data_IF_756794632291
#
_entry.id   IF_756794632291
#
_cell.length_a   1.000
_cell.length_b   1.000
_cell.length_c   1.000
_cell.angle_alpha   90.00
_cell.angle_beta   90.00
_cell.angle_gamma   90.00
#
_symmetry.space_group_name_H-M   'P 1'
#
loop_
_entity.id
_entity.type
_entity.pdbx_description
1 polymer ?
#
# COMPACT_ATOMS: atom_id res chain seq x y z
N UNK A 1 -0.46 9.54 10.22
CA UNK A 1 -1.55 9.12 9.28
C UNK A 1 -2.52 8.44 9.54
N UNK A 2 -3.46 9.08 9.64
CA UNK A 2 -5.10 8.61 10.38
C UNK A 2 -6.07 7.77 9.35
N UNK A 3 -6.07 7.55 7.90
CA UNK A 3 -6.71 7.37 7.02
C UNK A 3 -5.72 7.70 5.68
N UNK A 4 -6.64 6.22 4.62
CA UNK A 4 -6.19 6.16 3.16
C UNK A 4 -6.90 7.68 2.30
N UNK A 5 -6.50 8.88 2.10
CA UNK A 5 -6.72 9.92 1.66
C UNK A 5 -7.35 9.10 0.13
N UNK A 6 -6.53 8.73 -0.47
CA UNK A 6 -6.72 8.07 -2.12
C UNK A 6 -7.89 7.77 -2.24
N UNK A 7 -8.15 6.57 -0.98
CA UNK A 7 -9.41 5.69 -1.23
C UNK A 7 -10.86 6.19 -1.21
N UNK A 8 -11.04 7.29 0.34
CA UNK A 8 -12.13 7.39 0.88
C UNK A 8 -12.21 9.35 0.88
N UNK A 9 -10.97 10.17 0.52
CA UNK A 9 -11.31 11.43 0.37
C UNK A 9 -10.52 12.19 -0.53
N UNK A 10 -10.37 11.49 -2.01
CA UNK A 10 -9.28 11.94 -2.90
C UNK A 10 -10.37 13.31 -3.61
N UNK A 11 -11.39 13.81 -3.61
CA UNK A 11 -12.48 14.67 -3.95
C UNK A 11 -12.12 15.67 -2.83
N UNK A 12 -12.07 15.76 -1.81
CA UNK A 12 -11.43 16.47 -0.88
C UNK A 12 -10.31 17.11 -0.87
N UNK A 13 -9.21 15.84 -0.98
CA UNK A 13 -7.96 16.41 -0.69
C UNK A 13 -7.87 17.17 -2.20
N UNK A 14 -8.01 16.93 -3.48
CA UNK A 14 -8.08 17.49 -4.54
C UNK A 14 -8.50 18.96 -4.20
N UNK A 15 -9.71 19.11 -3.81
CA UNK A 15 -10.60 20.48 -3.68
C UNK A 15 -9.50 21.52 -2.36
N UNK A 16 -8.91 21.06 -1.36
CA UNK A 16 -8.08 21.38 -0.84
C UNK A 16 -6.56 21.56 -1.54
N UNK A 17 -6.34 21.14 -2.03
CA UNK A 17 -4.56 21.37 -2.98
C UNK A 17 -5.63 22.47 -4.15
N UNK A 18 -6.72 22.85 -4.85
CA UNK A 18 -7.09 23.72 -5.43
C UNK A 18 -7.13 24.95 -4.56
N UNK A 19 -7.38 24.94 -3.49
CA UNK A 19 -8.02 25.98 -2.43
C UNK A 19 -6.47 26.98 -2.19
N UNK A 20 -5.59 25.14 -2.02
CA UNK A 20 -4.20 25.74 -1.18
C UNK A 20 -3.80 25.60 -0.17
N UNK A 21 -4.58 25.31 0.76
CA UNK A 21 -4.37 24.72 2.15
C UNK A 21 -5.60 23.91 2.74
N UNK A 22 -5.26 22.77 3.99
CA UNK A 22 -5.91 22.79 4.24
C UNK A 22 -5.69 22.96 6.14
N UNK A 23 -6.96 23.02 6.81
CA UNK A 23 -6.72 23.10 8.43
C UNK A 23 -6.79 21.66 8.65
N UNK A 24 -6.16 21.27 10.17
CA UNK A 24 -6.27 20.38 10.84
C UNK A 24 -6.74 20.85 12.46
N UNK A 25 -7.45 20.22 12.96
CA UNK A 25 -7.75 20.60 14.14
C UNK A 25 -7.55 19.40 15.38
N UNK A 26 -6.39 20.25 15.91
CA UNK A 26 -5.12 19.15 16.78
C UNK A 26 -6.76 18.63 18.04
N UNK A 27 -6.38 17.11 17.91
CA UNK A 27 -7.96 16.51 19.26
C UNK A 27 -7.54 16.72 20.56
N UNK A 28 -6.26 17.39 20.92
CA UNK A 28 -5.61 17.52 22.06
C UNK A 28 -6.03 18.62 23.26
N UNK A 29 -5.88 19.67 21.93
CA UNK A 29 -6.35 20.93 22.80
C UNK A 29 -6.78 22.00 21.72
N UNK A 30 -7.42 21.28 20.74
CA UNK A 30 -8.51 22.16 19.83
C UNK A 30 -7.87 23.37 19.00
N UNK A 31 -6.41 23.76 18.41
CA UNK A 31 -6.09 24.56 17.79
C UNK A 31 -5.88 23.79 16.62
N UNK A 32 -6.46 25.00 15.45
CA UNK A 32 -6.44 24.88 14.24
C UNK A 32 -4.74 24.72 13.84
N UNK A 33 -4.96 23.94 13.10
CA UNK A 33 -3.14 24.02 12.14
C UNK A 33 -3.06 24.30 10.66
N UNK A 34 -3.08 24.99 10.28
CA UNK A 34 -2.59 25.21 8.75
C UNK A 34 -1.52 24.80 8.14
N UNK A 35 -2.33 23.90 7.04
CA UNK A 35 -0.98 23.09 5.87
C UNK A 35 -1.35 23.97 4.40
N UNK A 36 0.04 24.96 3.80
CA UNK A 36 -0.17 25.34 3.27
C UNK A 36 0.44 24.27 1.85
N UNK A 37 -0.58 24.54 0.64
CA UNK A 37 0.02 23.47 -0.37
C UNK A 37 1.09 24.44 -1.54
N UNK A 38 1.01 25.52 -1.53
CA UNK A 38 1.19 27.07 -2.35
C UNK A 38 3.20 26.04 -2.90
N UNK A 39 3.59 25.76 -1.99
CA UNK A 39 5.54 25.42 -2.38
C UNK A 39 5.30 23.76 -2.76
N UNK A 40 3.60 23.34 -2.77
CA UNK A 40 3.88 21.47 -3.08
C UNK A 40 4.78 21.16 -4.38
N UNK A 41 5.46 20.40 -5.21
CA UNK A 41 5.91 19.91 -5.80
C UNK A 41 5.92 18.71 -6.25
N UNK A 42 5.36 17.53 -5.07
CA UNK A 42 5.66 16.37 -5.05
C UNK A 42 5.08 15.88 -4.59
N UNK A 43 3.79 14.48 -4.57
CA UNK A 43 2.90 14.26 -3.67
C UNK A 43 3.12 12.89 -3.69
N UNK A 44 3.35 12.42 -2.58
CA UNK A 44 3.11 10.61 -1.83
C UNK A 44 1.55 10.41 -1.78
N UNK A 45 1.35 9.45 -2.32
CA UNK A 45 0.13 8.73 -2.32
C UNK A 45 0.51 7.74 -1.65
N UNK A 46 0.24 6.81 -0.53
CA UNK A 46 0.11 5.72 0.03
C UNK A 46 -1.82 4.81 0.14
N UNK A 47 -1.98 3.85 -0.29
CA UNK A 47 -3.36 3.24 -0.56
C UNK A 47 -2.84 1.66 -0.61
N UNK A 48 -3.96 1.29 -0.65
CA UNK A 48 -4.95 -0.31 -1.22
C UNK A 48 -5.72 0.07 -2.05
N UNK A 49 -6.33 1.34 -2.17
CA UNK A 49 -7.38 1.24 -3.11
C UNK A 49 -7.54 2.92 -3.97
N UNK A 50 -5.96 2.94 -4.26
CA UNK A 50 -5.86 4.20 -5.52
C UNK A 50 -6.66 4.21 -6.49
N UNK A 51 -7.88 3.79 -6.88
CA UNK A 51 -8.75 4.07 -8.11
C UNK A 51 -9.32 5.50 -7.96
N UNK A 52 -9.61 5.81 -6.90
CA UNK A 52 -10.46 7.58 -7.23
C UNK A 52 -9.53 8.32 -7.36
N UNK A 53 -8.29 8.22 -7.43
CA UNK A 53 -7.35 9.23 -7.71
C UNK A 53 -7.13 9.59 -9.40
N UNK A 54 -7.84 8.59 -10.04
CA UNK A 54 -7.28 8.69 -11.40
C UNK A 54 -7.78 9.47 -12.21
N UNK A 55 -8.99 10.28 -11.92
CA UNK A 55 -9.78 11.38 -12.73
C UNK A 55 -8.50 12.61 -12.28
N UNK A 56 -8.28 12.89 -11.21
CA UNK A 56 -7.22 13.69 -10.72
C UNK A 56 -6.23 14.03 -11.66
N UNK A 57 -5.24 12.59 -11.93
CA UNK A 57 -3.74 12.59 -12.52
C UNK A 57 -3.40 13.62 -13.28
N UNK A 58 -4.63 14.14 -14.24
CA UNK A 58 -4.39 15.31 -15.25
C UNK A 58 -4.08 16.35 -14.40
N UNK A 59 -4.99 16.83 -13.42
CA UNK A 59 -5.22 18.23 -12.24
C UNK A 59 -3.34 18.03 -11.62
N UNK A 60 -2.73 17.16 -11.44
CA UNK A 60 -1.57 16.97 -10.63
C UNK A 60 -0.53 17.47 -11.98
N UNK A 61 -0.65 17.12 -13.27
CA UNK A 61 0.32 17.26 -14.42
C UNK A 61 -0.29 18.59 -14.72
N UNK A 62 -1.41 18.79 -14.83
CA UNK A 62 -1.78 20.46 -15.06
C UNK A 62 -0.87 21.40 -14.22
N UNK A 63 -0.99 20.90 -12.81
CA UNK A 63 0.17 22.29 -11.91
C UNK A 63 1.23 21.71 -11.61
N UNK A 64 1.95 21.09 -12.66
CA UNK A 64 3.62 20.53 -12.70
C UNK A 64 3.57 20.17 -11.24
N UNK A 65 2.78 19.30 -10.48
CA UNK A 65 2.66 18.65 -9.34
C UNK A 65 3.28 17.17 -9.57
N UNK A 66 4.56 16.34 -9.40
CA UNK A 66 5.06 15.29 -9.53
C UNK A 66 4.28 14.44 -8.66
N UNK A 67 3.72 13.37 -8.70
CA UNK A 67 3.55 12.15 -7.76
C UNK A 67 3.45 10.71 -7.98
N UNK A 68 4.20 9.92 -6.90
CA UNK A 68 4.08 8.57 -7.05
C UNK A 68 2.94 7.67 -6.25
N UNK A 69 2.71 6.28 -6.20
CA UNK A 69 1.75 5.79 -5.17
C UNK A 69 2.67 4.70 -4.83
N UNK A 70 2.56 4.47 -3.61
CA UNK A 70 2.91 3.53 -2.64
C UNK A 70 1.76 2.53 -2.74
N UNK A 71 1.47 1.41 -3.70
CA UNK A 71 -0.23 0.64 -3.83
C UNK A 71 0.45 -0.15 -2.77
N UNK A 72 -0.46 -0.45 -1.60
CA UNK A 72 -0.28 -1.79 -0.87
C UNK A 72 -1.19 -2.90 -1.74
N UNK A 73 -0.58 -4.07 -2.49
CA UNK A 73 -1.44 -4.83 -3.09
C UNK A 73 -1.33 -6.21 -2.50
N UNK A 74 -1.74 -6.59 -1.57
CA UNK A 74 -1.70 -8.11 -0.97
C UNK A 74 -2.64 -8.92 -0.98
N UNK A 75 -2.31 -9.84 -1.42
CA UNK A 75 -3.88 -11.20 -1.07
C UNK A 75 -4.31 -11.83 -0.08
N UNK A 76 -4.82 -10.72 0.79
CA UNK A 76 -5.54 -11.91 2.33
C UNK A 76 -7.57 -11.66 2.36
N UNK A 77 -7.48 -11.90 1.10
CA UNK A 77 -9.08 -11.58 1.15
C UNK A 77 -9.73 -13.13 1.83
N UNK A 78 -9.24 -14.34 1.37
CA UNK A 78 -9.60 -15.50 2.08
C UNK A 78 -9.61 -15.26 3.60
N UNK A 79 -8.72 -14.94 4.19
CA UNK A 79 -8.31 -15.05 5.55
C UNK A 79 -8.94 -13.80 6.46
N UNK A 80 -9.84 -13.20 5.75
CA UNK A 80 -10.69 -11.98 5.97
C UNK A 80 -10.17 -10.64 6.60
N UNK A 81 -8.55 -10.66 6.63
CA UNK A 81 -7.59 -9.50 6.97
C UNK A 81 -7.81 -8.22 6.18
N UNK A 82 -8.44 -8.00 5.06
CA UNK A 82 -8.64 -7.03 4.38
C UNK A 82 -9.63 -7.06 3.97
N UNK A 83 -10.86 -6.59 5.00
CA UNK A 83 -12.11 -5.96 4.86
C UNK A 83 -12.21 -4.58 3.96
N UNK A 84 -13.61 -4.27 2.91
CA UNK A 84 -13.59 -3.50 2.47
C UNK A 84 -12.62 -3.27 1.57
N UNK A 85 -11.38 -3.34 1.12
CA UNK A 85 -10.12 -3.11 -0.12
C UNK A 85 -11.93 -4.14 -1.36
N UNK A 86 -11.57 -3.60 -2.98
CA UNK A 86 -11.73 -4.48 -3.81
C UNK A 86 -11.14 -5.08 -3.72
N UNK A 87 -11.76 -6.31 -4.94
CA UNK A 87 -11.04 -7.46 -5.14
C UNK A 87 -9.53 -7.58 -5.31
N UNK A 88 -8.81 -8.29 -5.60
CA UNK A 88 -7.60 -8.81 -5.98
C UNK A 88 -7.31 -8.89 -7.42
N UNK A 89 -8.37 -8.96 -8.46
CA UNK A 89 -8.21 -8.85 -9.84
C UNK A 89 -8.56 -7.81 -10.04
N UNK A 90 -9.36 -6.69 -9.74
CA UNK A 90 -9.47 -5.09 -9.69
C UNK A 90 -8.35 -4.22 -9.32
N UNK A 91 -7.55 -4.55 -8.08
CA UNK A 91 -6.72 -3.92 -7.58
C UNK A 91 -5.19 -3.92 -8.26
N UNK A 92 -4.86 -5.37 -9.22
CA UNK A 92 -4.07 -5.56 -10.49
C UNK A 92 -4.57 -4.46 -11.40
N UNK A 93 -5.52 -4.87 -11.99
CA UNK A 93 -6.40 -3.66 -13.00
C UNK A 93 -6.20 -1.98 -13.39
N UNK A 94 -6.28 -1.49 -11.54
CA UNK A 94 -5.92 -0.35 -11.18
C UNK A 94 -4.56 -0.06 -11.41
N UNK A 95 -3.63 -0.90 -10.88
CA UNK A 95 -2.26 -0.61 -10.68
C UNK A 95 -1.79 -0.89 -12.10
N UNK A 96 -2.41 -1.57 -13.00
CA UNK A 96 -1.63 -1.15 -14.19
C UNK A 96 -1.91 -0.26 -14.82
N UNK A 97 -3.69 0.11 -14.84
CA UNK A 97 -4.27 1.80 -15.28
C UNK A 97 -3.22 2.98 -14.91
N UNK A 98 -2.78 2.84 -13.55
CA UNK A 98 -1.99 3.62 -12.91
C UNK A 98 -0.70 3.98 -13.93
N UNK A 99 -0.02 2.50 -14.13
CA UNK A 99 1.35 2.67 -14.56
C UNK A 99 1.41 3.23 -16.35
N UNK A 100 -0.01 3.09 -16.55
CA UNK A 100 -0.03 3.50 -18.02
C UNK A 100 0.13 4.84 -18.20
N UNK A 101 -0.62 5.59 -17.35
CA UNK A 101 -1.16 6.80 -16.65
C UNK A 101 0.38 7.74 -16.76
N UNK A 102 0.55 7.36 -15.35
CA UNK A 102 1.99 7.84 -14.60
C UNK A 102 3.75 7.44 -15.26
N UNK A 103 3.50 6.52 -15.87
CA UNK A 103 4.70 5.51 -15.95
C UNK A 103 5.27 4.59 -15.05
N UNK A 104 6.37 3.61 -15.57
CA UNK A 104 7.08 3.10 -14.53
C UNK A 104 7.71 3.98 -14.10
N UNK A 105 7.49 3.29 -12.21
CA UNK A 105 8.76 4.13 -11.00
C UNK A 105 7.39 5.16 -10.40
N UNK A 106 6.40 5.20 -10.86
CA UNK A 106 5.60 6.05 -10.61
C UNK A 106 4.27 5.45 -9.42
N UNK A 107 3.95 4.14 -9.82
CA UNK A 107 3.28 3.04 -9.01
C UNK A 107 4.50 1.81 -8.61
N UNK A 108 4.94 2.17 -6.85
CA UNK A 108 5.47 1.03 -6.45
C UNK A 108 4.80 -0.03 -5.66
N UNK A 109 4.38 -1.26 -5.71
CA UNK A 109 3.92 -2.14 -5.12
C UNK A 109 4.50 -2.99 -3.86
N UNK A 110 3.63 -2.38 -2.77
CA UNK A 110 3.46 -2.78 -1.93
C UNK A 110 3.09 -4.49 -0.76
N UNK A 111 3.71 -5.73 -0.94
CA UNK A 111 3.34 -6.03 0.23
C UNK A 111 3.39 -6.07 1.04
N UNK A 112 2.81 -5.75 2.27
CA UNK A 112 3.10 -5.14 3.36
C UNK A 112 1.62 -4.72 4.41
N UNK A 113 2.08 -5.53 5.09
CA UNK A 113 2.99 -6.26 5.84
C UNK A 113 2.90 -7.65 5.38
N UNK A 114 3.71 -8.84 5.82
CA UNK A 114 3.22 -9.56 5.60
C UNK A 114 3.19 -10.59 6.98
N UNK A 115 1.96 -11.53 7.11
CA UNK A 115 1.60 -11.83 8.27
C UNK A 115 1.57 -13.31 8.28
N UNK A 116 2.06 -14.03 9.29
CA UNK A 116 1.94 -15.09 9.77
C UNK A 116 0.57 -15.47 10.42
N UNK A 117 -0.09 -16.62 10.19
CA UNK A 117 -1.33 -17.25 10.77
C UNK A 117 -1.22 -18.61 11.01
N UNK A 118 -2.58 -19.24 11.60
CA UNK A 118 -2.75 -20.50 11.55
C UNK A 118 -2.57 -21.13 10.11
N UNK A 119 -3.20 -20.15 8.89
CA UNK A 119 -3.71 -20.18 7.71
C UNK A 119 -3.01 -19.57 6.72
N UNK A 120 -1.86 -18.90 7.47
CA UNK A 120 -0.75 -18.61 6.07
C UNK A 120 0.40 -18.90 6.83
N UNK A 121 1.19 -19.58 6.03
CA UNK A 121 2.56 -19.93 5.95
C UNK A 121 3.37 -19.54 5.07
N UNK A 122 4.68 -19.82 5.79
CA UNK A 122 6.11 -18.68 4.33
C UNK A 122 5.59 -19.15 3.14
N UNK A 123 5.28 -20.67 2.63
CA UNK A 123 5.00 -21.09 1.83
C UNK A 123 3.82 -20.22 0.90
N UNK A 124 2.52 -20.62 1.70
CA UNK A 124 1.59 -19.27 1.03
C UNK A 124 1.87 -17.96 0.82
N UNK A 125 2.61 -17.35 1.82
CA UNK A 125 2.85 -15.98 1.85
C UNK A 125 3.73 -15.77 0.37
N UNK A 126 4.48 -17.06 -0.45
CA UNK A 126 5.39 -16.71 -1.41
C UNK A 126 4.59 -17.03 -2.62
N UNK A 127 3.51 -17.97 -2.77
CA UNK A 127 2.49 -18.46 -4.18
C UNK A 127 1.79 -17.31 -3.48
N UNK A 128 1.20 -16.41 -2.95
CA UNK A 128 0.53 -14.91 -3.17
C UNK A 128 1.30 -14.04 -3.97
N UNK A 129 2.60 -13.61 -3.01
CA UNK A 129 3.57 -12.82 -3.74
C UNK A 129 4.12 -13.03 -5.38
N UNK A 130 3.94 -14.60 -5.67
CA UNK A 130 4.49 -15.22 -7.06
C UNK A 130 3.34 -14.49 -8.05
N UNK A 131 2.05 -14.71 -7.72
CA UNK A 131 0.80 -14.94 -8.32
C UNK A 131 0.57 -13.49 -8.56
N UNK A 132 1.14 -12.36 -7.68
CA UNK A 132 0.87 -11.00 -7.65
C UNK A 132 2.06 -10.42 -8.57
N UNK A 133 3.49 -11.12 -8.16
CA UNK A 133 4.71 -10.70 -8.94
C UNK A 133 4.33 -10.98 -10.38
N UNK A 134 3.77 -11.69 -11.00
CA UNK A 134 3.90 -12.45 -12.00
C UNK A 134 2.75 -11.58 -13.04
N UNK A 135 1.53 -10.96 -12.17
CA UNK A 135 0.91 -10.28 -12.89
C UNK A 135 0.87 -8.60 -12.85
N UNK A 136 2.08 -8.49 -12.73
CA UNK A 136 2.46 -7.27 -12.16
C UNK A 136 4.08 -7.20 -13.14
N UNK A 137 4.85 -8.26 -13.62
CA UNK A 137 5.92 -8.50 -14.66
C UNK A 137 5.50 -7.33 -15.60
N UNK A 138 6.42 -6.50 -16.11
CA UNK A 138 6.58 -5.58 -16.70
C UNK A 138 5.66 -3.94 -16.76
N UNK A 139 5.26 -3.86 -15.34
CA UNK A 139 4.70 -2.86 -14.63
C UNK A 139 5.12 -2.63 -13.60
N UNK A 140 5.73 -2.84 -12.57
CA UNK A 140 6.72 -2.48 -11.58
C UNK A 140 8.43 -2.86 -11.53
N UNK A 141 9.13 -2.05 -11.13
CA UNK A 141 9.86 -2.35 -10.79
C UNK A 141 10.57 -2.57 -9.60
N UNK A 142 9.84 -2.57 -8.58
CA UNK A 142 10.18 -2.64 -7.43
C UNK A 142 9.14 -3.20 -6.52
N UNK A 143 9.22 -4.01 -5.48
CA UNK A 143 8.78 -4.82 -4.56
C UNK A 143 9.16 -4.07 -2.99
N UNK A 144 8.15 -3.71 -2.19
CA UNK A 144 8.67 -3.48 -1.36
C UNK A 144 8.12 -4.02 -0.19
N UNK A 145 8.66 -4.89 0.50
CA UNK A 145 7.70 -5.29 1.91
C UNK A 145 7.90 -5.45 3.54
N UNK A 146 7.18 -5.38 4.15
CA UNK A 146 7.93 -5.52 5.39
C UNK A 146 7.11 -6.93 6.62
N UNK A 147 8.03 -7.43 7.51
CA UNK A 147 7.56 -7.99 8.44
C UNK A 147 6.17 -7.62 9.57
N UNK A 148 5.42 -8.31 9.66
CA UNK A 148 4.54 -7.65 10.65
C UNK A 148 5.00 -8.10 11.95
N UNK A 149 5.42 -7.03 12.97
CA UNK A 149 5.35 -6.73 14.22
C UNK A 149 4.25 -6.63 15.04
N UNK A 150 3.58 -7.53 15.51
CA UNK A 150 1.94 -7.25 15.80
C UNK A 150 2.08 -6.96 17.25
N UNK A 151 2.97 -7.76 17.91
CA UNK A 151 3.37 -7.27 19.27
C UNK A 151 3.32 -6.01 19.84
N UNK A 152 4.19 -5.05 19.20
CA UNK A 152 4.06 -3.81 19.08
C UNK A 152 3.21 -3.10 18.28
N UNK A 153 2.08 -3.73 17.95
CA UNK A 153 1.02 -3.11 17.31
C UNK A 153 -0.40 -3.68 17.52
N UNK A 154 -0.52 -3.11 19.24
CA UNK A 154 -1.71 -3.34 19.91
C UNK A 154 -2.44 -3.19 19.70
N UNK A 155 -3.37 -2.26 18.27
CA UNK A 155 -4.54 -2.56 17.49
C UNK A 155 -4.58 -3.39 16.64
N UNK A 156 -3.72 -3.90 15.65
CA UNK A 156 -3.41 -4.99 15.12
C UNK A 156 -3.03 -6.01 16.00
N UNK A 157 -2.84 -6.60 17.30
CA UNK A 157 -3.03 -7.20 17.99
C UNK A 157 -4.36 -7.86 18.35
N UNK A 158 -5.23 -6.92 18.71
CA UNK A 158 -6.07 -6.89 19.54
C UNK A 158 -7.69 -7.61 18.34
N UNK A 159 -7.37 -6.69 17.07
CA UNK A 159 -8.07 -7.29 15.74
C UNK A 159 -8.13 -8.57 15.27
N UNK A 160 -6.92 -8.81 15.63
CA UNK A 160 -6.49 -10.39 15.32
C UNK A 160 -7.43 -11.15 16.09
N UNK A 161 -6.49 -11.00 17.55
CA UNK A 161 -7.58 -11.88 19.06
C UNK A 161 -8.97 -11.65 18.96
N UNK A 162 -10.04 -10.67 18.14
CA UNK A 162 -11.18 -10.45 18.64
C UNK A 162 -11.92 -11.23 17.45
N UNK A 163 -11.03 -11.25 16.42
CA UNK A 163 -11.59 -12.17 15.13
C UNK A 163 -11.34 -13.57 15.38
N UNK A 164 -10.81 -13.99 16.46
CA UNK A 164 -10.46 -15.94 16.90
C UNK A 164 -9.65 -15.73 15.36
N UNK A 165 -8.44 -15.45 15.29
CA UNK A 165 -6.65 -15.10 14.60
C UNK A 165 -5.80 -15.41 15.22
N UNK A 166 -5.13 -16.86 15.20
CA UNK A 166 -3.96 -17.30 15.83
C UNK A 166 -3.17 -16.50 15.11
N UNK A 167 -2.16 -15.98 15.40
CA UNK A 167 -0.70 -15.58 14.42
C UNK A 167 0.69 -15.44 15.05
N UNK A 168 1.81 -15.87 13.99
CA UNK A 168 2.91 -15.95 14.15
C UNK A 168 3.99 -14.95 14.69
N UNK A 169 4.47 -14.37 15.02
CA UNK A 169 5.86 -13.82 15.02
C UNK A 169 7.08 -14.05 14.45
N UNK A 170 7.09 -13.35 13.33
CA UNK A 170 8.56 -13.89 12.15
C UNK A 170 9.95 -13.84 13.44
N UNK A 171 10.30 -14.88 13.25
CA UNK A 171 11.87 -15.11 13.63
C UNK A 171 12.95 -15.55 12.32
N UNK A 172 13.93 -15.28 12.18
CA UNK A 172 15.19 -15.01 12.04
C UNK A 172 14.78 -16.02 10.70
N UNK A 173 14.97 -17.58 11.34
CA UNK A 173 14.18 -18.52 10.45
C UNK A 173 13.63 -18.23 9.14
N UNK A 174 12.56 -17.77 10.00
CA UNK A 174 11.31 -17.50 8.75
C UNK A 174 11.29 -16.28 7.98
N UNK A 175 12.28 -15.39 8.74
CA UNK A 175 12.88 -14.15 7.86
C UNK A 175 13.12 -14.36 6.79
N UNK A 176 14.60 -15.30 7.37
CA UNK A 176 15.33 -15.67 5.74
C UNK A 176 14.71 -17.00 4.78
N UNK A 177 13.78 -17.55 5.20
CA UNK A 177 12.95 -18.32 4.41
C UNK A 177 12.54 -17.70 3.55
N UNK A 178 11.56 -16.81 4.18
CA UNK A 178 10.92 -15.94 2.78
C UNK A 178 11.79 -14.97 2.24
N UNK A 179 12.91 -14.33 2.43
CA UNK A 179 14.16 -13.45 1.84
C UNK A 179 14.48 -14.32 0.94
N UNK A 180 15.27 -15.45 1.21
CA UNK A 180 15.29 -16.70 0.06
C UNK A 180 14.42 -16.80 -0.57
N UNK A 181 13.16 -17.37 -0.51
CA UNK A 181 12.04 -17.74 -1.23
C UNK A 181 11.82 -16.15 -2.46
N UNK A 182 12.15 -14.84 -1.48
CA UNK A 182 12.01 -13.59 -3.01
C UNK A 182 12.82 -13.68 -3.59
N UNK A 183 13.84 -13.97 -3.36
CA UNK A 183 15.46 -13.96 -3.92
C UNK A 183 15.04 -14.50 -5.11
N UNK A 184 14.24 -16.03 -4.99
CA UNK A 184 14.66 -16.91 -5.88
C UNK A 184 13.49 -16.58 -6.96
N UNK A 185 12.27 -15.94 -6.53
CA UNK A 185 10.95 -15.79 -7.46
C UNK A 185 11.88 -14.22 -8.29
N UNK A 186 12.36 -13.84 -7.42
CA UNK A 186 13.08 -11.91 -8.42
C UNK A 186 14.02 -12.47 -9.30
N UNK A 187 14.07 -13.56 -9.36
CA UNK A 187 15.27 -14.37 -11.15
C UNK A 187 14.25 -14.01 -12.01
N UNK A 188 12.87 -13.90 -12.07
CA UNK A 188 12.38 -14.15 -13.27
C UNK A 188 11.55 -12.70 -13.45
N UNK A 189 11.69 -11.38 -12.02
CA UNK A 189 11.15 -10.23 -12.31
C UNK A 189 12.14 -9.02 -12.56
N UNK A 190 13.20 -9.48 -11.96
CA UNK A 190 14.15 -8.35 -11.89
C UNK A 190 13.61 -7.45 -11.10
N UNK A 191 13.01 -7.34 -10.37
CA UNK A 191 12.44 -6.11 -9.31
C UNK A 191 13.56 -5.56 -8.32
N UNK A 192 13.72 -4.46 -7.92
CA UNK A 192 14.60 -4.29 -6.77
C UNK A 192 13.34 -4.61 -5.04
N UNK A 193 13.80 -5.12 -4.39
CA UNK A 193 13.74 -5.95 -3.43
C UNK A 193 13.94 -5.01 -2.16
N UNK A 194 12.94 -4.47 -1.70
CA UNK A 194 13.08 -3.38 -0.79
C UNK A 194 12.33 -3.78 0.70
N UNK A 195 13.14 -3.61 2.11
CA UNK A 195 12.06 -3.29 3.46
C UNK A 195 11.77 -1.97 4.23
#
# INVERSE_FOLDING_TARGET
>A
RSTDIPAFYADWFFKRLEIGYSAWTNPFNGVPLYVSYEKTRFIVFWSKNPRPLIPYLQFLKDKHIGCYIQFTLNDYEREGLEKGVPELSERINTFRELVNILGKGHVIWRFDPLILTDSIRVTDLLHKIEYIGDQLKGYTEKLVFSFADIAEYKKVKRNLETNNIHYEEFNESTMYEIASGLAELNKKWGYELAT
#
